data_IF_527761639349
#
_entry.id   IF_527761639349
#
_cell.length_a   1.000
_cell.length_b   1.000
_cell.length_c   1.000
_cell.angle_alpha   90.00
_cell.angle_beta   90.00
_cell.angle_gamma   90.00
#
_symmetry.space_group_name_H-M   'P 1'
#
loop_
_entity.id
_entity.type
_entity.pdbx_description
1 polymer ?
#
# COMPACT_ATOMS: atom_id res chain seq x y z
N UNK A 1 -5.17 -12.51 55.62
CA UNK A 1 -4.15 -11.02 55.42
C UNK A 1 -4.16 -10.87 53.84
N UNK A 2 -4.23 -10.19 53.31
CA UNK A 2 -4.42 -9.24 52.07
C UNK A 2 -3.08 -9.75 51.33
N UNK A 3 -3.01 -10.10 50.05
CA UNK A 3 -2.07 -10.37 49.01
C UNK A 3 -2.20 -9.10 48.38
N UNK A 4 -1.34 -7.71 48.97
CA UNK A 4 -1.32 -6.92 48.34
C UNK A 4 0.40 -6.54 46.88
N UNK A 5 0.24 -7.45 46.14
CA UNK A 5 1.05 -7.42 45.03
C UNK A 5 0.69 -5.91 44.44
N UNK A 6 1.44 -4.90 44.25
CA UNK A 6 1.04 -3.25 43.88
C UNK A 6 1.17 -3.97 42.40
N UNK A 7 0.01 -3.96 42.11
CA UNK A 7 -0.55 -4.07 40.26
C UNK A 7 -0.19 -2.85 39.94
N UNK A 8 0.91 -3.69 38.67
CA UNK A 8 1.63 -1.91 37.97
C UNK A 8 0.40 -1.07 37.52
N UNK A 9 0.30 0.11 37.85
CA UNK A 9 -0.42 1.22 37.41
C UNK A 9 -0.81 1.29 35.58
N UNK A 10 0.42 0.55 34.81
CA UNK A 10 0.07 0.42 33.76
C UNK A 10 -0.57 -0.72 33.33
N UNK A 11 -0.59 -1.73 33.69
CA UNK A 11 -1.38 -2.87 34.28
C UNK A 11 -2.73 -2.25 33.46
N UNK A 12 -3.39 -1.98 35.09
CA UNK A 12 -4.35 -1.78 35.37
C UNK A 12 -5.13 -0.77 33.83
N UNK A 13 -4.38 0.26 33.51
CA UNK A 13 -4.79 1.14 32.42
C UNK A 13 -4.52 0.62 30.79
N UNK A 14 -3.63 -0.57 30.91
CA UNK A 14 -3.82 -1.23 29.73
C UNK A 14 -4.91 -2.25 29.39
N UNK A 15 -5.85 -2.68 30.48
CA UNK A 15 -6.86 -3.61 30.63
C UNK A 15 -7.91 -2.72 31.09
N UNK A 16 -7.92 -1.88 31.08
CA UNK A 16 -8.87 -0.46 30.55
C UNK A 16 -9.05 -0.05 29.89
N UNK A 17 -7.55 0.45 28.49
CA UNK A 17 -8.21 0.41 27.46
C UNK A 17 -8.72 -0.97 26.54
N UNK A 18 -8.12 -1.45 26.88
CA UNK A 18 -9.07 -2.88 26.05
C UNK A 18 -10.16 -2.77 26.36
N UNK A 19 -10.81 -2.73 27.29
CA UNK A 19 -12.42 -2.91 27.64
C UNK A 19 -12.63 -2.01 27.23
N UNK A 20 -12.39 -0.56 26.95
CA UNK A 20 -13.05 0.37 26.48
C UNK A 20 -12.97 0.48 25.00
N UNK A 21 -11.91 -0.03 24.05
CA UNK A 21 -11.97 -0.14 23.31
C UNK A 21 -13.03 -1.73 22.92
N UNK A 22 -13.31 -2.46 23.63
CA UNK A 22 -14.60 -3.61 23.18
C UNK A 22 -15.61 -2.81 23.35
N UNK A 23 -15.99 -2.31 23.80
CA UNK A 23 -17.02 -1.06 24.08
C UNK A 23 -17.34 -0.34 23.44
N UNK A 24 -16.46 0.44 23.02
CA UNK A 24 -16.60 1.27 21.84
C UNK A 24 -17.17 0.79 20.24
N UNK A 25 -16.39 -0.21 20.11
CA UNK A 25 -16.76 -0.91 18.64
C UNK A 25 -16.22 -2.75 18.67
N UNK A 26 -17.22 -3.37 18.36
CA UNK A 26 -16.56 -4.48 18.40
C UNK A 26 -16.05 -4.45 16.82
N UNK A 27 -16.53 -3.85 15.70
CA UNK A 27 -15.94 -3.38 14.35
C UNK A 27 -14.61 -2.89 14.20
N UNK A 28 -14.09 -2.56 15.41
CA UNK A 28 -12.60 -2.34 15.77
C UNK A 28 -11.59 -3.33 15.87
N UNK A 29 -12.37 -4.44 16.15
CA UNK A 29 -11.35 -5.80 15.95
C UNK A 29 -11.26 -6.21 14.66
N UNK A 30 -12.32 -5.95 13.80
CA UNK A 30 -12.17 -6.38 12.40
C UNK A 30 -11.42 -5.35 11.66
N UNK A 31 -10.70 -4.21 11.80
CA UNK A 31 -10.04 -3.46 11.37
C UNK A 31 -8.27 -3.58 10.88
N UNK A 32 -8.93 -4.78 9.55
CA UNK A 32 -7.56 -5.00 8.59
C UNK A 32 -7.31 -3.99 8.13
N UNK A 33 -5.70 -3.25 8.50
CA UNK A 33 -4.96 -2.52 7.33
C UNK A 33 -5.34 -2.68 6.02
N UNK A 34 -5.66 -3.51 5.48
CA UNK A 34 -6.00 -4.31 4.41
C UNK A 34 -7.21 -3.46 3.86
N UNK A 35 -8.25 -3.60 4.71
CA UNK A 35 -9.84 -3.05 4.54
C UNK A 35 -9.47 -1.43 4.53
N UNK A 36 -8.68 -0.93 5.05
CA UNK A 36 -8.56 0.16 5.61
C UNK A 36 -7.91 1.07 4.12
N UNK A 37 -6.74 0.39 3.68
CA UNK A 37 -6.26 0.69 2.33
C UNK A 37 -7.05 1.08 0.93
N UNK A 38 -8.37 0.08 1.21
CA UNK A 38 -9.26 -0.35 -0.69
C UNK A 38 -10.14 0.60 -0.08
N UNK A 39 -10.45 1.80 1.07
CA UNK A 39 -10.89 2.88 1.67
C UNK A 39 -10.23 4.33 0.88
N UNK A 40 -8.94 4.39 0.95
CA UNK A 40 -7.79 5.41 0.42
C UNK A 40 -8.51 5.53 -1.29
N UNK A 41 -9.46 6.35 -1.95
CA UNK A 41 -9.62 6.66 -3.63
C UNK A 41 -8.27 6.36 -4.20
N UNK A 42 -8.75 5.42 -5.20
CA UNK A 42 -7.45 6.08 -6.00
C UNK A 42 -7.77 7.60 -7.42
N UNK A 43 -6.53 8.23 -6.99
CA UNK A 43 -6.79 9.40 -7.52
C UNK A 43 -7.18 9.47 -8.81
N UNK A 44 -8.16 10.78 -9.69
CA UNK A 44 -8.65 10.70 -10.30
C UNK A 44 -7.19 11.02 -11.89
N UNK A 45 -7.72 10.43 -12.86
CA UNK A 45 -6.86 10.93 -14.00
C UNK A 45 -5.97 12.39 -13.82
N UNK A 46 -7.08 13.55 -13.82
CA UNK A 46 -6.24 14.52 -14.02
C UNK A 46 -5.61 15.44 -13.10
N UNK A 47 -5.97 14.88 -11.90
CA UNK A 47 -5.11 14.72 -10.33
C UNK A 47 -4.13 14.50 -10.49
N UNK A 48 -3.87 13.49 -10.93
CA UNK A 48 -2.42 12.29 -11.47
C UNK A 48 -1.78 12.91 -12.61
N UNK A 49 -2.12 13.60 -13.41
CA UNK A 49 -1.09 14.15 -14.36
C UNK A 49 -1.44 15.59 -13.77
N UNK A 50 -1.80 16.21 -12.56
CA UNK A 50 -1.36 17.74 -12.10
C UNK A 50 -0.49 17.57 -11.58
N UNK A 51 -0.30 16.15 -10.42
CA UNK A 51 1.23 16.03 -9.75
C UNK A 51 2.23 15.23 -9.73
N UNK A 52 1.96 15.13 -10.90
CA UNK A 52 2.61 13.40 -11.42
C UNK A 52 2.86 13.46 -12.94
N UNK A 53 1.95 14.52 -13.81
CA UNK A 53 2.26 14.36 -15.23
C UNK A 53 3.21 15.42 -15.72
N UNK A 54 3.48 15.44 -16.94
CA UNK A 54 4.53 16.26 -17.78
C UNK A 54 3.81 18.03 -17.52
N UNK A 55 2.31 18.11 -17.34
CA UNK A 55 1.76 19.74 -17.17
C UNK A 55 2.66 20.22 -17.51
N UNK A 56 3.41 20.39 -16.25
CA UNK A 56 4.47 21.62 -15.28
C UNK A 56 5.91 22.01 -16.75
N UNK A 57 6.26 20.35 -17.06
CA UNK A 57 7.18 20.46 -18.15
C UNK A 57 7.31 19.38 -19.02
N UNK A 58 6.19 19.81 -20.40
CA UNK A 58 5.71 18.97 -21.45
C UNK A 58 7.01 17.91 -22.12
N UNK A 59 7.74 18.11 -21.94
CA UNK A 59 9.20 17.70 -22.31
C UNK A 59 10.05 16.63 -21.24
N UNK A 60 9.41 16.63 -19.82
CA UNK A 60 9.59 15.85 -18.89
C UNK A 60 9.13 14.40 -18.88
N UNK A 61 9.26 13.79 -18.03
CA UNK A 61 8.82 12.34 -17.81
C UNK A 61 6.98 12.45 -17.38
N UNK A 62 5.90 11.64 -17.94
CA UNK A 62 4.17 11.80 -17.81
C UNK A 62 4.44 10.82 -17.03
N UNK A 63 3.29 11.22 -16.05
CA UNK A 63 2.22 9.96 -14.99
C UNK A 63 3.02 8.91 -14.96
N UNK A 64 2.84 8.26 -16.10
CA UNK A 64 2.74 6.78 -16.07
C UNK A 64 4.06 6.33 -15.81
N UNK A 65 5.62 7.01 -16.44
CA UNK A 65 6.90 6.77 -16.43
C UNK A 65 7.19 7.47 -14.73
N UNK A 66 6.70 8.06 -14.52
CA UNK A 66 7.05 8.29 -12.94
C UNK A 66 6.80 7.33 -12.10
N UNK A 67 5.46 6.77 -11.91
CA UNK A 67 5.17 5.48 -11.55
C UNK A 67 5.52 4.78 -11.30
N UNK A 68 5.96 4.28 -12.84
CA UNK A 68 6.86 2.48 -12.54
C UNK A 68 8.30 3.25 -12.19
N UNK A 69 8.99 4.50 -12.55
CA UNK A 69 10.33 4.21 -11.46
C UNK A 69 9.72 4.46 -9.94
N UNK A 70 8.92 4.85 -9.27
CA UNK A 70 8.16 4.44 -8.04
C UNK A 70 8.26 3.18 -7.64
N UNK A 71 7.64 2.58 -8.46
CA UNK A 71 7.19 0.96 -8.01
C UNK A 71 8.51 0.68 -8.28
N UNK A 72 9.10 0.57 -9.17
CA UNK A 72 11.19 0.32 -9.19
C UNK A 72 11.91 1.10 -7.61
N UNK A 73 11.59 2.14 -7.17
CA UNK A 73 12.17 2.52 -6.75
C UNK A 73 12.03 1.71 -4.68
N UNK A 74 10.23 1.42 -4.56
CA UNK A 74 10.09 0.57 -3.68
C UNK A 74 10.41 -0.12 -3.91
N UNK A 75 10.40 -1.48 -4.45
CA UNK A 75 10.79 -2.40 -5.04
C UNK A 75 12.20 -2.78 -4.57
N UNK A 76 13.04 -1.95 -4.54
CA UNK A 76 14.56 -1.76 -4.21
C UNK A 76 14.99 -1.53 -3.09
N UNK A 77 13.67 -1.07 -2.22
CA UNK A 77 13.54 -0.77 -1.00
C UNK A 77 13.82 -2.60 -0.15
N UNK A 78 13.22 -3.24 -1.13
CA UNK A 78 12.64 -4.41 -0.28
C UNK A 78 11.84 -4.87 -0.27
N UNK A 79 10.29 -4.02 -1.04
CA UNK A 79 8.87 -3.79 -1.13
C UNK A 79 8.60 -4.00 -0.11
N UNK A 80 9.19 -3.52 1.06
CA UNK A 80 8.30 -2.94 2.95
C UNK A 80 7.19 -2.31 3.01
N UNK A 81 7.23 -1.26 1.64
CA UNK A 81 6.29 -0.17 1.96
C UNK A 81 5.11 -0.85 1.31
N UNK A 82 4.00 -1.86 1.39
CA UNK A 82 3.12 -2.16 0.87
C UNK A 82 2.10 -1.65 0.66
N UNK A 83 1.64 -0.36 1.36
CA UNK A 83 0.23 0.26 1.17
C UNK A 83 0.87 1.20 0.09
N UNK A 84 2.07 1.41 -0.01
CA UNK A 84 2.54 2.83 -0.59
C UNK A 84 2.47 2.15 -2.37
N UNK A 85 3.35 0.71 -2.50
CA UNK A 85 3.41 -0.07 -3.42
C UNK A 85 2.37 -0.26 -3.86
N UNK A 86 1.16 -0.79 -3.39
CA UNK A 86 -0.39 -1.05 -4.01
C UNK A 86 -0.68 -0.24 -4.59
N UNK A 87 -0.46 1.39 -3.74
CA UNK A 87 -1.04 2.31 -4.32
C UNK A 87 -0.44 2.91 -5.54
N UNK A 88 0.21 2.68 -5.74
CA UNK A 88 1.42 3.14 -7.18
C UNK A 88 1.08 2.57 -7.94
N UNK A 89 0.79 1.01 -7.62
CA UNK A 89 0.72 0.52 -8.39
C UNK A 89 -1.10 0.45 -9.31
N UNK A 90 -1.78 0.90 -8.82
CA UNK A 90 -3.47 1.39 -8.92
C UNK A 90 -3.54 2.67 -9.84
N UNK A 91 -2.53 3.44 -9.31
CA UNK A 91 -2.03 4.89 -10.00
C UNK A 91 -1.82 4.59 -11.07
N UNK A 92 -0.56 3.89 -11.79
CA UNK A 92 0.18 3.46 -12.56
C UNK A 92 -0.88 2.93 -13.80
N UNK A 93 -1.67 2.22 -13.31
CA UNK A 93 -3.16 1.84 -14.14
C UNK A 93 -3.37 2.60 -14.86
N UNK A 94 -4.19 3.97 -13.55
CA UNK A 94 -4.92 4.99 -13.84
C UNK A 94 -4.31 5.63 -15.18
N UNK A 95 -3.23 5.75 -14.98
CA UNK A 95 -2.01 6.66 -15.54
C UNK A 95 -1.78 6.03 -17.16
N UNK A 96 -2.82 4.50 -17.61
CA UNK A 96 -2.57 3.71 -18.60
C UNK A 96 -1.54 2.88 -18.70
N UNK A 97 -0.20 2.53 -17.56
CA UNK A 97 0.54 1.79 -17.51
C UNK A 97 -0.38 0.37 -17.86
N UNK A 98 -0.03 -0.68 -18.52
CA UNK A 98 -0.19 -1.71 -18.31
C UNK A 98 0.19 -2.89 -17.73
N UNK A 99 -0.39 -3.45 -17.44
CA UNK A 99 -0.15 -4.94 -16.12
C UNK A 99 1.78 -5.33 -16.60
N UNK A 100 1.85 -5.98 -17.72
CA UNK A 100 3.37 -6.37 -18.36
C UNK A 100 4.34 -5.23 -17.89
N UNK A 101 3.89 -4.10 -17.98
CA UNK A 101 5.07 -2.83 -17.48
C UNK A 101 5.13 -2.89 -16.18
N UNK A 102 4.41 -3.32 -15.48
CA UNK A 102 4.52 -3.02 -14.12
C UNK A 102 5.13 -4.33 -13.57
N UNK A 103 4.94 -5.96 -14.42
CA UNK A 103 5.97 -6.75 -14.01
C UNK A 103 7.37 -7.26 -14.72
N UNK A 104 7.16 -6.28 -15.82
CA UNK A 104 8.75 -6.03 -16.23
C UNK A 104 9.79 -4.90 -15.39
N UNK A 105 8.64 -4.16 -15.09
CA UNK A 105 9.56 -2.86 -14.27
C UNK A 105 9.93 -3.38 -12.74
N UNK A 106 9.19 -4.35 -12.25
CA UNK A 106 9.44 -5.25 -10.81
C UNK A 106 10.29 -6.54 -11.20
N UNK A 107 10.25 -6.88 -12.24
CA UNK A 107 11.16 -8.07 -12.43
C UNK A 107 12.42 -7.32 -12.93
N UNK A 108 13.07 -6.43 -13.71
CA UNK A 108 14.31 -6.05 -13.58
C UNK A 108 14.81 -5.32 -12.64
N UNK A 109 14.32 -5.13 -11.49
CA UNK A 109 14.47 -4.93 -9.98
C UNK A 109 15.63 -6.05 -9.47
N UNK A 110 15.09 -7.06 -9.80
CA UNK A 110 15.58 -8.25 -9.27
C UNK A 110 16.90 -8.46 -9.29
N UNK A 111 17.88 -8.13 -10.28
CA UNK A 111 19.12 -7.64 -10.98
C UNK A 111 20.18 -7.01 -9.80
N UNK A 112 19.57 -6.29 -9.09
CA UNK A 112 19.70 -4.93 -8.23
C UNK A 112 19.32 -5.17 -6.74
N UNK A 113 18.09 -5.41 -6.17
CA UNK A 113 17.29 -6.00 -5.26
C UNK A 113 17.34 -7.76 -4.76
N UNK A 114 17.80 -8.04 -5.93
CA UNK A 114 17.62 -9.70 -5.66
C UNK A 114 16.15 -10.23 -5.92
N UNK A 115 16.20 -11.78 -5.71
CA UNK A 115 14.85 -12.12 -5.74
C UNK A 115 13.82 -11.94 -4.78
N UNK A 116 14.17 -12.17 -3.46
CA UNK A 116 13.11 -12.03 -2.64
C UNK A 116 12.23 -10.78 -2.59
N UNK A 117 13.13 -9.50 -3.02
CA UNK A 117 12.47 -8.52 -3.40
C UNK A 117 11.38 -8.08 -4.17
N UNK A 118 12.00 -8.94 -5.32
CA UNK A 118 11.07 -8.75 -7.14
C UNK A 118 9.69 -9.87 -6.63
N UNK A 119 9.84 -11.33 -5.55
CA UNK A 119 9.04 -11.94 -6.24
C UNK A 119 7.91 -11.38 -4.53
N UNK A 120 8.37 -10.35 -3.89
CA UNK A 120 7.40 -9.73 -2.52
C UNK A 120 6.37 -8.87 -3.40
N UNK A 121 7.33 -8.14 -4.27
CA UNK A 121 6.70 -6.93 -5.20
C UNK A 121 5.69 -7.41 -5.91
N UNK A 122 6.09 -8.41 -6.46
CA UNK A 122 4.87 -9.36 -7.53
C UNK A 122 4.12 -9.90 -7.10
N UNK A 123 3.84 -10.31 -5.79
CA UNK A 123 2.87 -11.07 -4.67
C UNK A 123 1.66 -9.79 -4.75
N UNK A 124 2.64 -8.70 -4.14
CA UNK A 124 1.61 -7.43 -4.24
C UNK A 124 0.88 -6.36 -5.32
N UNK A 125 1.35 -7.20 -6.60
CA UNK A 125 1.19 -6.11 -7.84
C UNK A 125 -0.28 -7.68 -8.37
N UNK A 126 0.08 -8.38 -8.06
CA UNK A 126 -0.97 -9.77 -8.34
C UNK A 126 -2.09 -9.53 -7.69
N UNK A 127 -2.25 -9.32 -6.14
CA UNK A 127 -3.57 -8.74 -5.36
C UNK A 127 -4.12 -7.51 -5.96
N UNK A 128 -3.62 -6.48 -6.50
CA UNK A 128 -4.21 -5.28 -7.12
C UNK A 128 -4.54 -5.27 -8.35
N UNK A 129 -3.95 -6.27 -9.05
CA UNK A 129 -4.43 -6.26 -10.58
C UNK A 129 -5.41 -7.46 -10.69
N UNK A 130 -5.67 -8.59 -9.64
CA UNK A 130 -6.69 -9.27 -9.57
C UNK A 130 -7.83 -8.86 -8.96
N UNK A 131 -7.97 -7.76 -8.01
CA UNK A 131 -9.21 -7.27 -7.62
C UNK A 131 -9.89 -6.32 -9.19
N UNK A 132 -9.55 -6.19 -10.30
CA UNK A 132 -9.67 -5.17 -10.63
C UNK A 132 -10.64 -6.19 -12.20
N UNK A 133 -10.88 -7.21 -11.71
CA UNK A 133 -11.97 -7.92 -12.48
C UNK A 133 -13.68 -7.95 -11.64
N UNK A 134 -13.52 -8.10 -10.24
CA UNK A 134 -14.92 -8.25 -10.42
C UNK A 134 -16.16 -6.59 -9.96
N UNK A 135 -15.11 -5.73 -10.57
CA UNK A 135 -16.14 -4.22 -10.63
C UNK A 135 -17.34 -4.22 -12.20
N UNK A 136 -16.99 -4.70 -13.23
CA UNK A 136 -17.40 -4.64 -14.16
C UNK A 136 -18.69 -5.97 -14.54
N UNK A 137 -19.40 -7.10 -13.42
CA UNK A 137 -20.13 -7.04 -13.63
C UNK A 137 -21.71 -7.21 -12.88
#
# INVERSE_FOLDING_TARGET
MTDDTPRNPFDVMMQQAQQMAKTLNPALESFSPKGFEGLWPTMPKEAMEMMFGNLVNKEGLDAKTRLLLVIAGLTMQGAQADTALRQTIRHALAAGAKKQEIVETIGQMSVFAGLPAMNRALELAQDVMGETKDEES
#
